data_IF_606043280089
#
_entry.id   IF_606043280089
#
_cell.length_a   1.000
_cell.length_b   1.000
_cell.length_c   1.000
_cell.angle_alpha   90.00
_cell.angle_beta   90.00
_cell.angle_gamma   90.00
#
_symmetry.space_group_name_H-M   'P 1'
#
loop_
_entity.id
_entity.type
_entity.pdbx_description
1 polymer ?
#
# COMPACT_ATOMS: atom_id res chain seq x y z
N UNK A 1 4.07 19.63 25.31
CA UNK A 1 4.88 18.63 25.13
C UNK A 1 4.41 18.17 23.47
N UNK A 2 4.60 18.82 22.84
CA UNK A 2 4.01 18.57 21.02
C UNK A 2 4.60 17.52 20.87
N UNK A 3 3.71 16.62 20.85
CA UNK A 3 4.07 15.29 19.84
C UNK A 3 3.71 15.73 18.13
N UNK A 4 4.94 15.95 17.85
CA UNK A 4 5.01 15.92 16.17
C UNK A 4 4.98 14.77 15.70
N UNK A 5 3.24 14.87 15.14
CA UNK A 5 2.74 14.03 14.63
C UNK A 5 3.47 13.31 13.35
N UNK A 6 3.85 12.38 13.29
CA UNK A 6 4.92 12.06 12.30
C UNK A 6 4.05 12.25 10.87
N UNK A 7 4.28 13.42 10.19
CA UNK A 7 3.93 14.04 8.81
C UNK A 7 4.63 13.25 7.98
N UNK A 8 4.42 11.59 8.06
CA UNK A 8 5.13 10.62 7.29
C UNK A 8 6.55 11.03 6.80
N UNK A 9 7.54 10.87 7.27
CA UNK A 9 8.57 11.37 6.82
C UNK A 9 8.55 10.63 5.14
N UNK A 10 8.98 11.74 4.59
CA UNK A 10 9.34 11.14 2.83
C UNK A 10 10.28 9.88 2.81
N UNK A 11 10.03 9.18 1.83
CA UNK A 11 10.40 8.01 1.61
C UNK A 11 11.75 8.46 1.08
N UNK A 12 13.11 8.05 1.37
CA UNK A 12 14.40 8.04 0.95
C UNK A 12 14.25 8.42 -0.47
N UNK A 13 14.85 8.60 -1.59
CA UNK A 13 15.33 8.28 -2.96
C UNK A 13 15.94 7.24 -3.54
N UNK A 14 16.54 6.59 -2.28
CA UNK A 14 16.93 5.20 -2.30
C UNK A 14 16.12 3.70 -2.10
N UNK A 15 15.35 4.54 -1.42
CA UNK A 15 13.90 3.30 -1.03
C UNK A 15 13.36 3.54 -1.89
N UNK A 16 12.93 4.17 -2.37
CA UNK A 16 12.22 4.49 -3.84
C UNK A 16 12.81 3.88 -5.24
N UNK A 17 13.79 3.95 -5.68
CA UNK A 17 14.34 3.63 -6.57
C UNK A 17 14.53 1.94 -6.21
N UNK A 18 14.69 1.20 -5.04
CA UNK A 18 14.70 -0.18 -4.88
C UNK A 18 13.77 -0.63 -4.62
N UNK A 19 12.67 0.06 -4.44
CA UNK A 19 10.94 -0.63 -5.10
C UNK A 19 10.81 -0.90 -6.21
N UNK A 20 11.22 0.40 -6.93
CA UNK A 20 10.92 0.31 -8.44
C UNK A 20 11.94 -1.13 -9.20
N UNK A 21 13.45 -1.12 -8.55
CA UNK A 21 14.07 -2.07 -9.13
C UNK A 21 13.82 -3.57 -8.81
N UNK A 22 13.20 -3.59 -7.63
CA UNK A 22 12.68 -4.78 -6.99
C UNK A 22 11.74 -5.08 -7.91
N UNK A 23 10.38 -4.51 -8.53
CA UNK A 23 9.26 -4.64 -9.33
C UNK A 23 9.75 -5.08 -10.75
N UNK A 24 11.13 -4.34 -10.86
CA UNK A 24 11.37 -4.76 -12.67
C UNK A 24 12.65 -6.06 -13.10
N UNK A 25 12.38 -6.34 -11.46
CA UNK A 25 13.24 -8.34 -11.38
C UNK A 25 12.33 -9.24 -12.19
N UNK A 26 12.64 -10.27 -12.45
CA UNK A 26 12.14 -11.28 -12.99
C UNK A 26 11.07 -12.02 -12.12
N UNK A 27 10.40 -12.56 -12.28
CA UNK A 27 9.60 -13.21 -11.26
C UNK A 27 9.99 -14.05 -9.89
N UNK A 28 11.17 -15.02 -10.69
CA UNK A 28 11.82 -16.10 -9.76
C UNK A 28 12.61 -14.93 -8.53
N UNK A 29 13.40 -13.73 -9.24
CA UNK A 29 13.94 -13.09 -8.19
C UNK A 29 13.38 -12.57 -7.32
N UNK A 30 12.37 -11.88 -7.56
CA UNK A 30 11.26 -11.27 -7.11
C UNK A 30 10.71 -11.87 -6.00
N UNK A 31 10.53 -13.34 -6.01
CA UNK A 31 9.94 -14.43 -5.27
C UNK A 31 10.77 -14.55 -4.16
N UNK A 32 12.20 -14.21 -4.05
CA UNK A 32 13.39 -14.78 -3.91
C UNK A 32 13.71 -13.52 -2.61
N UNK A 33 13.28 -12.29 -3.37
CA UNK A 33 13.88 -11.00 -2.55
C UNK A 33 13.37 -10.72 -1.61
N UNK A 34 14.13 -10.10 -0.29
CA UNK A 34 14.10 -10.30 0.85
C UNK A 34 13.11 -9.12 1.44
N UNK A 35 12.35 -8.21 0.33
CA UNK A 35 11.26 -7.63 0.55
C UNK A 35 10.15 -8.13 0.13
N UNK A 36 9.56 -9.60 -0.34
CA UNK A 36 8.67 -10.18 -0.95
C UNK A 36 8.28 -10.67 0.63
N UNK A 37 6.96 -10.93 0.62
CA UNK A 37 6.11 -11.39 1.89
C UNK A 37 4.93 -12.39 1.53
N UNK A 38 4.97 -13.42 1.66
CA UNK A 38 4.23 -14.78 1.09
C UNK A 38 3.00 -14.43 1.20
N UNK A 39 2.04 -14.32 0.66
CA UNK A 39 0.39 -14.33 0.39
C UNK A 39 -0.04 -15.39 1.25
N UNK A 40 -0.79 -15.82 1.88
CA UNK A 40 -1.93 -16.33 2.89
C UNK A 40 -3.24 -16.81 1.59
N UNK A 41 -2.90 -17.91 0.79
CA UNK A 41 -4.30 -17.84 -0.03
C UNK A 41 -5.62 -18.31 0.96
N UNK A 42 -5.39 -18.69 2.27
CA UNK A 42 -6.38 -19.22 2.79
C UNK A 42 -7.44 -17.92 3.27
N UNK A 43 -6.95 -16.77 3.26
CA UNK A 43 -7.25 -15.85 3.76
C UNK A 43 -7.63 -14.34 2.29
N UNK A 44 -7.61 -14.99 1.43
CA UNK A 44 -7.96 -14.16 0.26
C UNK A 44 -9.09 -15.15 -0.25
N UNK A 45 -9.53 -16.29 0.53
CA UNK A 45 -11.32 -17.12 -0.16
C UNK A 45 -12.33 -16.13 -0.76
N UNK A 46 -12.48 -14.98 0.33
CA UNK A 46 -13.21 -13.76 0.01
C UNK A 46 -13.03 -12.89 -1.13
N UNK A 47 -12.09 -13.75 -2.42
CA UNK A 47 -11.52 -12.57 -3.97
C UNK A 47 -12.17 -13.85 -4.56
N UNK A 48 -12.96 -13.47 -5.30
CA UNK A 48 -13.95 -13.89 -6.27
C UNK A 48 -13.32 -13.59 -7.85
N UNK A 49 -12.12 -13.20 -8.12
CA UNK A 49 -11.65 -13.01 -9.25
C UNK A 49 -11.29 -14.12 -10.25
N UNK A 50 -11.20 -13.98 -11.42
CA UNK A 50 -11.27 -14.92 -12.55
C UNK A 50 -9.80 -15.25 -13.18
N UNK A 51 -8.87 -14.48 -12.29
CA UNK A 51 -6.96 -14.40 -12.08
C UNK A 51 -6.50 -15.22 -10.91
N UNK A 52 -5.42 -15.51 -11.28
CA UNK A 52 -4.23 -15.99 -10.29
C UNK A 52 -4.11 -14.87 -8.93
N UNK A 53 -4.33 -15.40 -7.35
CA UNK A 53 -3.97 -14.43 -6.72
C UNK A 53 -2.57 -14.66 -6.52
N UNK A 54 -1.90 -12.90 -6.42
CA UNK A 54 -0.81 -13.25 -5.89
C UNK A 54 -0.28 -14.45 -5.26
N UNK A 55 1.37 -14.45 -5.50
CA UNK A 55 1.88 -16.09 -4.81
C UNK A 55 2.47 -15.39 -2.99
N UNK A 56 3.00 -13.84 -3.88
CA UNK A 56 3.71 -12.65 -2.79
C UNK A 56 3.17 -11.48 -3.14
N UNK A 57 3.52 -10.43 -2.01
CA UNK A 57 3.14 -8.94 -2.39
C UNK A 57 4.89 -8.39 -1.86
N UNK A 58 4.73 -6.89 -2.92
CA UNK A 58 6.22 -6.26 -2.93
C UNK A 58 6.19 -5.07 -2.40
N UNK A 59 7.16 -4.08 -2.04
CA UNK A 59 7.13 -2.97 -1.44
C UNK A 59 6.26 -1.85 -3.64
N UNK A 60 5.75 -1.47 -3.55
CA UNK A 60 5.17 -0.71 -4.48
C UNK A 60 5.09 0.54 -4.30
N UNK A 61 6.17 1.53 -4.93
CA UNK A 61 6.35 2.55 -5.12
C UNK A 61 5.34 3.63 -5.55
N UNK A 62 4.66 4.73 -5.68
CA UNK A 62 3.94 5.74 -5.94
C UNK A 62 3.85 6.44 -5.45
N UNK A 63 3.60 7.80 -5.94
CA UNK A 63 3.08 9.23 -6.28
C UNK A 63 1.51 9.18 -5.62
N UNK A 64 1.70 10.16 -4.70
CA UNK A 64 0.28 10.99 -4.25
C UNK A 64 -0.41 11.56 -5.14
N UNK A 65 -1.67 11.39 -5.26
CA UNK A 65 -2.59 12.25 -6.13
C UNK A 65 -2.95 13.60 -5.94
N UNK A 66 -2.95 13.64 -4.50
CA UNK A 66 -3.45 14.89 -3.72
C UNK A 66 -1.91 16.07 -3.53
N UNK A 67 -1.03 15.21 -3.19
CA UNK A 67 0.15 16.31 -2.24
C UNK A 67 1.36 15.89 -3.42
N UNK A 68 1.36 14.81 -4.52
CA UNK A 68 2.60 14.72 -4.91
C UNK A 68 3.68 14.40 -4.33
N UNK A 69 3.46 14.07 -3.00
CA UNK A 69 4.51 13.07 -2.52
C UNK A 69 4.62 11.74 -2.30
N UNK A 70 5.74 11.01 -2.81
CA UNK A 70 6.31 9.71 -3.05
C UNK A 70 6.37 9.21 -1.69
N UNK A 71 5.62 8.18 -1.83
CA UNK A 71 5.35 6.81 -0.42
C UNK A 71 5.55 5.57 -1.50
N UNK A 72 5.58 4.22 -0.21
CA UNK A 72 5.77 3.29 -0.70
C UNK A 72 4.46 2.61 -0.06
N UNK A 73 3.70 1.89 -0.87
CA UNK A 73 3.08 0.80 0.15
C UNK A 73 3.49 -0.16 0.27
N UNK A 74 3.60 -0.71 1.43
CA UNK A 74 4.65 -1.79 2.13
C UNK A 74 4.25 -3.26 1.92
N UNK A 75 4.93 -4.49 1.76
CA UNK A 75 4.27 -5.61 1.12
C UNK A 75 3.73 -5.84 2.44
N UNK A 76 3.90 -5.39 3.51
CA UNK A 76 2.93 -5.83 4.71
C UNK A 76 1.96 -5.06 4.90
N UNK A 77 1.89 -3.81 4.26
CA UNK A 77 0.51 -3.16 4.34
C UNK A 77 -0.61 -4.13 3.42
N UNK A 78 0.02 -3.88 2.29
CA UNK A 78 -0.68 -4.77 0.91
C UNK A 78 -1.22 -6.29 1.77
N UNK A 79 -0.47 -7.13 2.18
CA UNK A 79 -0.83 -8.25 3.33
C UNK A 79 -2.12 -8.22 4.05
N UNK A 80 -1.89 -7.21 4.97
CA UNK A 80 -3.01 -6.71 5.47
C UNK A 80 -3.91 -6.13 5.23
N UNK A 81 -4.26 -5.42 4.12
CA UNK A 81 -5.23 -4.73 3.26
C UNK A 81 -6.23 -6.01 2.74
N UNK A 82 -5.49 -6.87 1.87
CA UNK A 82 -5.59 -8.00 0.87
C UNK A 82 -6.53 -8.81 1.97
N UNK A 83 -5.66 -9.69 2.93
CA UNK A 83 -5.91 -10.39 3.92
C UNK A 83 -7.04 -10.05 5.11
N UNK A 84 -7.00 -9.49 5.48
CA UNK A 84 -7.12 -8.77 7.07
C UNK A 84 -8.66 -8.08 6.52
N UNK A 85 -8.14 -6.65 6.40
CA UNK A 85 -9.29 -5.59 5.64
C UNK A 85 -9.91 -6.05 4.52
N UNK A 86 -9.72 -7.40 3.93
CA UNK A 86 -10.60 -7.90 2.86
C UNK A 86 -10.97 -6.64 1.49
N UNK A 87 -9.90 -6.21 1.47
CA UNK A 87 -10.09 -4.67 0.26
C UNK A 87 -9.35 -6.09 -1.19
N UNK A 88 -10.22 -5.45 -2.27
CA UNK A 88 -10.52 -5.82 -3.50
C UNK A 88 -8.85 -5.98 -3.95
N UNK A 89 -8.53 -7.01 -4.62
CA UNK A 89 -7.41 -7.15 -5.08
C UNK A 89 -6.52 -6.17 -5.98
N UNK A 90 -7.20 -5.80 -7.09
CA UNK A 90 -6.74 -4.44 -7.81
C UNK A 90 -6.83 -3.45 -7.08
N UNK A 91 -6.76 -3.14 -5.90
CA UNK A 91 -6.51 -2.18 -5.46
C UNK A 91 -4.95 -1.93 -5.43
N UNK A 92 -4.95 -0.03 -5.53
CA UNK A 92 -3.35 0.23 -5.49
C UNK A 92 -3.94 1.79 -4.61
N UNK A 93 -2.70 1.70 -4.32
CA UNK A 93 -2.47 2.90 -2.99
C UNK A 93 -2.09 3.98 -3.98
N UNK A 94 -3.17 5.38 -4.26
CA UNK A 94 -3.22 6.17 -5.00
C UNK A 94 -2.60 7.61 -4.02
N UNK A 95 -3.04 7.63 -2.51
CA UNK A 95 -3.17 8.84 -1.65
C UNK A 95 -1.93 8.58 -0.42
N UNK A 96 -0.90 9.40 0.07
CA UNK A 96 -0.12 9.18 0.74
C UNK A 96 -0.53 9.31 2.46
N UNK A 97 -0.31 8.54 3.36
CA UNK A 97 -1.09 8.03 5.26
C UNK A 97 -1.54 9.72 5.14
N UNK A 98 -1.28 10.64 4.92
CA UNK A 98 -1.45 11.63 5.41
C UNK A 98 -2.76 12.43 4.86
N UNK A 99 -2.59 12.12 3.82
CA UNK A 99 -4.13 12.89 2.77
C UNK A 99 -4.90 11.77 2.90
N UNK A 100 -5.12 10.87 3.17
CA UNK A 100 -5.65 9.78 3.93
C UNK A 100 -6.24 10.06 4.77
N UNK A 101 -5.65 10.34 5.62
CA UNK A 101 -6.16 10.73 7.09
C UNK A 101 -6.82 11.93 7.46
N UNK A 102 -6.24 12.96 6.40
CA UNK A 102 -7.16 14.48 5.94
C UNK A 102 -8.10 14.14 5.33
N UNK A 103 -8.21 13.28 4.67
CA UNK A 103 -9.84 13.20 3.92
C UNK A 103 -10.56 12.90 4.72
N UNK A 104 -10.55 11.52 5.26
CA UNK A 104 -11.57 10.94 6.78
C UNK A 104 -11.80 12.08 7.75
N UNK A 105 -10.84 12.92 7.61
CA UNK A 105 -11.63 14.12 9.21
C UNK A 105 -12.49 14.74 8.10
N UNK A 106 -11.97 15.28 6.87
CA UNK A 106 -13.15 15.94 6.16
C UNK A 106 -14.50 15.45 5.60
N UNK A 107 -14.02 14.77 5.47
CA UNK A 107 -15.41 13.65 5.48
C UNK A 107 -16.29 13.38 6.36
N UNK A 108 -15.92 13.17 7.45
CA UNK A 108 -16.19 13.20 8.91
C UNK A 108 -17.80 14.40 9.44
N UNK A 109 -17.55 15.72 8.85
CA UNK A 109 -17.87 16.84 9.01
C UNK A 109 -19.21 16.96 7.81
N UNK A 110 -19.00 16.65 6.70
CA UNK A 110 -20.12 16.68 5.64
C UNK A 110 -21.37 15.62 5.76
N UNK A 111 -21.35 15.18 6.51
CA UNK A 111 -22.70 13.60 6.51
C UNK A 111 -23.20 13.91 7.67
N UNK A 112 -23.07 14.87 8.39
CA UNK A 112 -24.03 15.49 9.49
C UNK A 112 -24.74 17.35 9.26
N UNK A 113 -25.03 17.46 7.56
CA UNK A 113 -26.29 18.13 7.37
C UNK A 113 -27.42 17.59 6.44
N UNK A 114 -28.53 17.94 7.34
CA UNK A 114 -30.05 18.04 6.48
C UNK A 114 -30.18 18.82 5.14
#
# INVERSE_FOLDING_TARGET
MSRRSDRGRPVSDKAFREAERVLNLHPLQQRHHPSAVPADHGKLDHINTHGPLPEFYLDQPFVCRTCGRREIWRAADQKWYFEEAKGHISARAVECRACRQAGKIGNAHEQDRP
#
